data_IF_111439757873
#
_entry.id   IF_111439757873
#
_cell.length_a   1.000
_cell.length_b   1.000
_cell.length_c   1.000
_cell.angle_alpha   90.00
_cell.angle_beta   90.00
_cell.angle_gamma   90.00
#
_symmetry.space_group_name_H-M   'P 1'
#
loop_
_entity.id
_entity.type
_entity.pdbx_description
1 polymer ?
#
# COMPACT_ATOMS: atom_id res chain seq x y z
N UNK A 1 -35.09 34.05 21.32
CA UNK A 1 -34.83 32.83 20.11
C UNK A 1 -34.31 31.79 21.19
N UNK A 2 -34.71 30.66 21.19
CA UNK A 2 -34.83 29.26 21.87
C UNK A 2 -33.38 28.92 21.70
N UNK A 3 -32.40 28.47 22.18
CA UNK A 3 -31.47 27.61 22.45
C UNK A 3 -31.67 26.12 22.60
N UNK A 4 -31.71 24.85 21.99
CA UNK A 4 -31.98 23.70 22.00
C UNK A 4 -31.39 22.91 22.84
N UNK A 5 -31.12 22.59 24.19
CA UNK A 5 -30.04 21.46 24.48
C UNK A 5 -31.04 20.27 24.14
N UNK A 6 -30.04 19.72 23.38
CA UNK A 6 -30.23 18.12 22.86
C UNK A 6 -29.54 17.38 24.08
N UNK A 7 -30.85 16.35 24.37
CA UNK A 7 -30.34 15.38 25.31
C UNK A 7 -29.82 14.48 24.55
N UNK A 8 -28.97 13.77 24.85
CA UNK A 8 -28.39 12.37 24.60
C UNK A 8 -28.36 11.75 25.55
N UNK A 9 -28.97 10.72 25.13
CA UNK A 9 -29.90 8.89 26.24
C UNK A 9 -28.27 8.56 26.78
N UNK A 10 -28.41 8.77 28.40
CA UNK A 10 -27.12 7.34 28.50
C UNK A 10 -27.97 6.13 28.56
N UNK A 11 -27.61 4.80 28.02
CA UNK A 11 -28.17 3.82 27.91
C UNK A 11 -27.82 3.52 29.11
N UNK A 12 -29.13 2.82 29.88
CA UNK A 12 -29.00 2.32 30.98
C UNK A 12 -28.33 0.55 30.83
N UNK A 13 -27.34 0.72 31.38
CA UNK A 13 -26.45 -1.06 31.85
C UNK A 13 -27.65 -1.32 33.22
N UNK A 14 -28.71 -2.00 32.63
CA UNK A 14 -29.21 -3.02 33.88
C UNK A 14 -28.21 -4.23 34.70
N UNK A 15 -27.61 -3.86 35.39
CA UNK A 15 -26.78 -5.19 36.60
C UNK A 15 -27.61 -4.95 37.60
N UNK A 16 -28.12 -6.46 37.95
CA UNK A 16 -28.95 -6.71 39.01
C UNK A 16 -28.06 -6.83 40.35
N UNK A 17 -28.79 -6.25 41.41
CA UNK A 17 -28.25 -6.15 42.76
C UNK A 17 -27.72 -7.44 43.08
N UNK A 18 -27.32 -7.81 43.73
CA UNK A 18 -26.48 -8.58 45.13
C UNK A 18 -25.83 -7.73 46.18
N UNK A 19 -26.52 -8.07 47.09
CA UNK A 19 -26.25 -7.03 48.53
C UNK A 19 -25.96 -5.24 48.68
N UNK A 20 -26.47 -4.97 49.02
CA UNK A 20 -26.82 -4.79 50.59
C UNK A 20 -26.35 -3.13 50.60
N UNK A 21 -26.94 -2.16 51.45
CA UNK A 21 -27.37 -0.82 51.93
C UNK A 21 -25.63 -0.34 52.12
N UNK A 22 -25.79 1.07 52.05
CA UNK A 22 -26.19 2.16 53.16
C UNK A 22 -25.74 3.48 52.76
N UNK A 23 -26.11 4.54 52.66
CA UNK A 23 -26.17 6.28 52.15
C UNK A 23 -25.02 6.68 53.36
N UNK A 24 -24.08 7.57 52.50
CA UNK A 24 -23.59 8.13 53.15
C UNK A 24 -23.51 9.51 52.33
N UNK A 25 -24.06 10.77 52.32
CA UNK A 25 -24.02 12.06 51.73
C UNK A 25 -22.49 12.56 52.17
N UNK A 26 -21.33 12.43 51.59
CA UNK A 26 -20.47 13.19 52.29
C UNK A 26 -20.16 14.42 50.98
N UNK A 27 -20.23 15.33 51.33
CA UNK A 27 -19.46 16.72 50.50
C UNK A 27 -18.55 16.48 50.68
N UNK A 28 -17.11 15.86 50.40
CA UNK A 28 -15.93 16.04 50.38
C UNK A 28 -15.50 17.48 49.21
N UNK A 29 -15.86 18.80 49.69
CA UNK A 29 -15.00 19.72 48.76
C UNK A 29 -13.65 19.56 48.78
N UNK A 30 -13.11 19.57 47.32
CA UNK A 30 -11.73 19.55 47.41
C UNK A 30 -11.33 20.83 47.24
N UNK A 31 -10.05 20.91 48.13
CA UNK A 31 -9.91 22.09 47.66
C UNK A 31 -9.29 22.91 46.95
N UNK A 32 -9.18 24.15 46.66
CA UNK A 32 -8.64 25.43 45.66
C UNK A 32 -7.75 24.60 45.35
N UNK A 33 -7.10 23.97 44.02
CA UNK A 33 -5.87 23.98 43.04
C UNK A 33 -6.02 25.39 42.58
N UNK A 34 -5.00 26.26 43.25
CA UNK A 34 -4.09 27.21 43.16
C UNK A 34 -3.80 26.62 41.83
N UNK A 35 -4.22 26.87 40.24
CA UNK A 35 -3.72 26.59 38.73
C UNK A 35 -2.20 27.48 38.75
N UNK A 36 -0.93 27.32 39.35
CA UNK A 36 0.17 27.39 38.29
C UNK A 36 -0.06 27.52 37.21
N UNK A 37 0.00 28.34 36.33
CA UNK A 37 -0.19 28.44 34.93
C UNK A 37 1.14 28.22 34.87
N UNK A 38 1.92 26.92 34.40
CA UNK A 38 3.17 26.48 33.92
C UNK A 38 2.65 26.68 32.55
N UNK A 39 2.37 27.83 32.23
CA UNK A 39 2.34 27.41 30.37
C UNK A 39 3.91 27.13 29.88
N UNK A 40 3.72 25.76 29.83
CA UNK A 40 4.97 24.97 29.46
C UNK A 40 5.05 25.34 27.82
N UNK A 41 5.17 25.77 26.92
CA UNK A 41 5.32 25.82 25.50
C UNK A 41 5.05 24.47 25.31
N UNK A 42 4.35 23.38 24.17
CA UNK A 42 4.98 22.39 23.93
C UNK A 42 5.57 22.56 22.86
N UNK A 43 7.01 21.43 23.09
CA UNK A 43 8.27 21.54 22.37
C UNK A 43 7.84 21.05 20.89
N UNK A 44 7.08 21.39 20.11
CA UNK A 44 6.84 20.97 18.67
C UNK A 44 8.03 20.51 18.45
N UNK A 45 8.72 19.82 18.24
CA UNK A 45 9.40 18.92 17.56
C UNK A 45 9.38 18.89 15.57
N UNK A 46 9.13 19.95 15.26
CA UNK A 46 8.92 19.85 13.59
C UNK A 46 10.57 18.90 13.11
N UNK A 47 10.26 17.75 12.25
CA UNK A 47 11.17 17.44 11.88
C UNK A 47 11.98 18.37 10.94
N UNK A 48 13.15 18.31 11.00
CA UNK A 48 13.97 19.36 10.40
C UNK A 48 14.17 18.74 8.77
N UNK A 49 13.84 19.80 8.17
CA UNK A 49 13.39 19.68 7.00
C UNK A 49 14.50 18.53 6.18
N UNK A 50 14.23 17.69 5.40
CA UNK A 50 14.74 16.85 4.63
C UNK A 50 15.57 15.42 5.63
N UNK A 51 14.64 14.42 6.40
CA UNK A 51 14.95 13.22 6.65
C UNK A 51 15.50 12.39 5.21
N UNK A 52 16.74 12.20 4.96
CA UNK A 52 17.26 11.82 3.41
C UNK A 52 16.75 11.00 2.97
N UNK A 53 15.82 10.16 2.39
CA UNK A 53 14.72 9.35 1.91
C UNK A 53 15.78 8.63 0.92
N UNK A 54 15.70 7.47 1.33
CA UNK A 54 16.69 6.19 0.26
C UNK A 54 16.30 6.48 -1.33
N UNK A 55 17.23 6.36 -2.35
CA UNK A 55 16.56 6.41 -3.69
C UNK A 55 16.37 5.14 -3.97
N UNK A 56 15.17 5.07 -4.90
CA UNK A 56 14.38 3.98 -5.53
C UNK A 56 15.90 2.81 -6.00
N UNK A 57 16.93 3.26 -6.30
CA UNK A 57 17.58 2.26 -6.67
C UNK A 57 18.51 1.64 -5.85
N UNK A 58 18.65 2.19 -4.60
CA UNK A 58 19.43 1.47 -3.16
C UNK A 58 18.47 0.92 -2.55
N UNK A 59 16.89 1.56 -2.62
CA UNK A 59 16.55 0.38 -2.09
C UNK A 59 16.16 -1.13 -3.07
N UNK A 60 16.07 -0.71 -4.25
CA UNK A 60 15.96 -1.66 -5.05
C UNK A 60 16.97 -2.96 -5.11
N UNK A 61 18.08 -2.49 -5.05
CA UNK A 61 19.48 -3.03 -5.01
C UNK A 61 19.37 -3.95 -3.63
N UNK A 62 18.88 -3.35 -3.24
CA UNK A 62 18.70 -4.11 -1.17
C UNK A 62 17.44 -5.40 -1.42
N UNK A 63 16.35 -5.17 -1.86
CA UNK A 63 15.22 -5.95 -2.59
C UNK A 63 16.02 -7.18 -3.24
N UNK A 64 16.59 -6.70 -3.94
CA UNK A 64 17.37 -8.01 -4.99
C UNK A 64 18.11 -9.17 -4.75
N UNK A 65 18.39 -8.71 -3.45
CA UNK A 65 19.60 -9.39 -2.66
C UNK A 65 18.57 -11.32 -2.12
N UNK A 66 17.39 -10.45 -2.19
CA UNK A 66 16.35 -11.41 -1.10
C UNK A 66 15.53 -12.29 -2.75
N UNK A 67 15.79 -11.84 -3.77
CA UNK A 67 15.38 -12.48 -4.97
C UNK A 67 15.69 -13.89 -5.53
N UNK A 68 15.25 -14.96 -5.84
CA UNK A 68 15.94 -16.26 -6.43
C UNK A 68 14.68 -16.52 -7.71
N UNK A 69 14.74 -16.05 -8.90
CA UNK A 69 13.58 -16.27 -10.14
C UNK A 69 14.47 -17.29 -10.52
N UNK A 70 13.92 -18.84 -10.98
CA UNK A 70 14.08 -19.61 -11.31
C UNK A 70 13.56 -19.89 -12.98
N UNK A 71 13.77 -20.30 -13.68
CA UNK A 71 13.08 -20.62 -15.35
C UNK A 71 11.27 -21.03 -15.16
N UNK A 72 11.43 -22.36 -13.96
CA UNK A 72 10.32 -22.43 -13.57
C UNK A 72 9.45 -21.44 -13.03
N UNK A 73 9.89 -20.51 -11.82
CA UNK A 73 9.28 -19.49 -11.26
C UNK A 73 10.19 -18.45 -11.46
N UNK A 74 9.90 -17.61 -12.80
CA UNK A 74 10.64 -16.67 -12.28
C UNK A 74 10.24 -15.30 -11.58
N UNK A 75 11.14 -14.35 -10.85
CA UNK A 75 11.29 -13.08 -10.68
C UNK A 75 10.52 -11.91 -12.12
N UNK A 76 9.60 -11.77 -11.41
CA UNK A 76 8.62 -10.13 -12.04
C UNK A 76 9.32 -9.37 -11.67
N UNK A 77 9.61 -8.42 -12.30
CA UNK A 77 10.31 -6.95 -12.32
C UNK A 77 9.81 -5.18 -13.19
N UNK A 78 8.57 -4.85 -12.61
CA UNK A 78 8.23 -4.08 -12.58
C UNK A 78 8.63 -2.44 -12.93
N UNK A 79 9.14 -1.83 -13.97
CA UNK A 79 9.44 -0.31 -13.62
C UNK A 79 8.47 0.50 -14.06
N UNK A 80 7.94 1.50 -13.25
CA UNK A 80 6.81 2.84 -13.87
C UNK A 80 7.57 3.99 -13.74
N UNK A 81 7.71 4.87 -15.03
CA UNK A 81 8.13 6.15 -14.63
C UNK A 81 6.90 6.77 -14.95
N UNK A 82 6.71 8.28 -14.82
CA UNK A 82 5.78 9.11 -15.00
C UNK A 82 4.81 9.26 -16.46
N UNK A 83 5.91 8.36 -17.48
CA UNK A 83 4.71 8.39 -18.52
C UNK A 83 4.90 6.87 -19.51
N UNK A 84 5.81 5.76 -19.05
CA UNK A 84 5.52 4.17 -19.55
C UNK A 84 5.74 3.20 -18.49
N UNK A 85 5.51 2.02 -18.81
CA UNK A 85 5.61 1.26 -17.81
C UNK A 85 6.12 -0.23 -18.32
N UNK A 86 7.27 -0.57 -18.20
CA UNK A 86 8.17 -1.69 -18.26
C UNK A 86 7.78 -3.06 -17.39
N UNK A 87 7.74 -4.15 -18.25
CA UNK A 87 7.60 -5.13 -17.45
C UNK A 87 8.06 -6.37 -17.69
N UNK A 88 8.99 -7.13 -17.03
CA UNK A 88 10.06 -8.28 -17.22
C UNK A 88 9.82 -9.42 -16.47
N UNK A 89 9.82 -10.67 -17.20
CA UNK A 89 9.80 -11.94 -16.47
C UNK A 89 11.88 -12.44 -16.65
N UNK A 90 12.31 -12.62 -15.17
CA UNK A 90 13.64 -12.66 -15.42
C UNK A 90 13.50 -13.74 -14.88
N UNK A 91 14.86 -14.81 -15.09
CA UNK A 91 15.18 -15.93 -14.59
C UNK A 91 16.99 -15.48 -13.81
N UNK A 92 16.95 -15.28 -12.52
CA UNK A 92 17.59 -14.78 -12.15
C UNK A 92 19.05 -15.92 -12.19
N UNK A 93 19.02 -17.13 -12.45
CA UNK A 93 19.70 -18.05 -12.15
C UNK A 93 20.87 -17.93 -13.52
N UNK A 94 20.11 -18.19 -14.90
CA UNK A 94 20.66 -18.09 -15.76
C UNK A 94 20.70 -16.55 -16.38
N UNK A 95 20.16 -15.43 -15.93
CA UNK A 95 20.31 -14.43 -16.07
C UNK A 95 19.75 -13.89 -17.31
N UNK A 96 18.68 -14.68 -17.33
CA UNK A 96 17.65 -14.32 -18.95
C UNK A 96 16.70 -13.74 -18.86
N UNK A 97 16.37 -12.87 -19.31
CA UNK A 97 14.94 -12.29 -20.08
C UNK A 97 13.89 -13.11 -20.89
N UNK A 98 13.10 -14.16 -20.12
CA UNK A 98 11.74 -14.80 -20.59
C UNK A 98 10.85 -13.94 -21.33
N UNK A 99 10.65 -12.42 -20.44
CA UNK A 99 9.68 -11.83 -21.17
C UNK A 99 9.69 -10.31 -21.28
N UNK A 100 9.75 -9.59 -22.09
CA UNK A 100 9.29 -8.30 -22.03
C UNK A 100 8.60 -7.47 -22.94
N UNK A 101 7.82 -6.81 -21.68
CA UNK A 101 6.80 -5.93 -22.22
C UNK A 101 6.75 -4.31 -21.65
N UNK A 102 6.21 -3.88 -22.68
CA UNK A 102 6.40 -2.24 -22.90
C UNK A 102 5.39 -1.64 -22.90
N UNK A 103 4.53 -0.24 -22.71
CA UNK A 103 3.56 0.40 -23.21
C UNK A 103 4.11 1.11 -23.86
N UNK A 104 5.68 1.36 -24.57
CA UNK A 104 6.14 1.59 -25.70
C UNK A 104 5.98 1.00 -26.86
N UNK A 105 5.85 -0.36 -27.24
CA UNK A 105 5.77 -1.69 -27.89
C UNK A 105 4.02 -1.24 -28.65
N UNK A 106 4.43 -1.86 -30.04
CA UNK A 106 3.07 -0.86 -30.91
C UNK A 106 1.96 -2.20 -30.99
N UNK A 107 2.40 -3.63 -30.15
CA UNK A 107 1.37 -4.43 -30.08
C UNK A 107 0.32 -4.12 -28.66
N UNK A 108 1.04 -3.32 -28.06
CA UNK A 108 0.19 -2.94 -26.46
C UNK A 108 -0.49 -1.26 -26.77
N UNK A 109 0.37 -0.42 -27.91
CA UNK A 109 -0.07 1.11 -28.09
C UNK A 109 -1.45 0.79 -28.94
N UNK A 110 -1.88 -0.06 -29.86
CA UNK A 110 -2.66 -0.14 -31.25
C UNK A 110 -2.37 0.94 -31.62
N UNK A 111 -3.41 1.24 -33.12
CA UNK A 111 -3.58 2.49 -33.70
C UNK A 111 -4.29 3.46 -32.45
N UNK A 112 -5.76 3.51 -31.58
CA UNK A 112 -6.26 4.32 -31.04
C UNK A 112 -5.60 4.80 -29.85
N UNK A 113 -5.76 5.98 -29.29
CA UNK A 113 -5.69 6.82 -28.33
C UNK A 113 -6.04 5.77 -27.42
N UNK A 114 -4.88 5.58 -26.20
CA UNK A 114 -5.23 4.45 -25.34
C UNK A 114 -5.19 5.51 -24.21
N UNK A 115 -5.62 5.28 -22.92
CA UNK A 115 -5.28 5.88 -21.35
C UNK A 115 -3.95 5.17 -21.11
N UNK A 116 -3.01 5.61 -20.40
CA UNK A 116 -1.87 5.21 -19.78
C UNK A 116 -2.02 4.29 -18.73
N UNK A 117 -3.14 3.84 -18.14
CA UNK A 117 -3.65 2.54 -17.12
C UNK A 117 -3.90 1.86 -18.18
N UNK A 118 -4.96 1.86 -19.20
CA UNK A 118 -5.43 0.83 -19.68
C UNK A 118 -3.99 0.24 -20.79
N UNK A 119 -3.06 1.04 -21.24
CA UNK A 119 -2.04 0.89 -21.81
C UNK A 119 -1.20 -0.33 -20.87
N UNK A 120 -1.03 -0.41 -19.38
CA UNK A 120 -0.28 -1.03 -18.34
C UNK A 120 -1.20 -2.66 -18.38
N UNK A 121 -2.37 -1.98 -18.36
CA UNK A 121 -3.47 -3.09 -18.64
C UNK A 121 -3.29 -4.25 -19.47
N UNK A 122 -2.99 -3.72 -20.68
CA UNK A 122 -2.54 -4.33 -21.85
C UNK A 122 -1.21 -4.89 -21.44
N UNK A 123 -0.42 -4.50 -21.51
CA UNK A 123 1.36 -5.40 -20.71
C UNK A 123 0.81 -6.14 -19.81
N UNK A 124 -0.35 -6.52 -18.93
CA UNK A 124 -0.34 -7.47 -18.14
C UNK A 124 -1.01 -8.76 -18.73
N UNK A 125 -1.95 -8.43 -19.36
CA UNK A 125 -2.42 -9.03 -20.53
C UNK A 125 -1.90 -9.79 -21.42
N UNK A 126 -0.75 -9.22 -22.19
CA UNK A 126 1.01 -10.05 -22.96
C UNK A 126 1.87 -10.60 -21.90
N UNK A 127 1.61 -10.26 -20.58
CA UNK A 127 3.03 -10.99 -19.79
C UNK A 127 1.89 -12.05 -19.32
N UNK A 128 0.51 -12.33 -19.31
CA UNK A 128 -0.37 -13.41 -18.76
C UNK A 128 -0.42 -14.66 -20.02
N UNK A 129 -0.46 -13.65 -21.10
CA UNK A 129 -0.51 -14.91 -22.68
C UNK A 129 1.33 -15.67 -22.48
N UNK A 130 2.06 -14.49 -22.31
CA UNK A 130 3.81 -15.15 -22.56
C UNK A 130 3.72 -16.33 -21.67
N UNK A 131 3.04 -16.21 -20.27
CA UNK A 131 3.36 -16.83 -19.14
C UNK A 131 2.71 -18.44 -19.18
N UNK A 132 1.53 -18.34 -20.16
CA UNK A 132 0.90 -19.49 -20.90
C UNK A 132 1.67 -20.09 -21.75
N UNK A 133 2.26 -19.52 -22.65
CA UNK A 133 3.12 -20.19 -23.78
C UNK A 133 4.21 -20.76 -23.07
N UNK A 134 4.77 -20.02 -21.97
CA UNK A 134 5.94 -20.79 -21.39
C UNK A 134 6.06 -21.84 -20.38
N UNK A 135 4.77 -22.07 -20.08
CA UNK A 135 3.91 -23.00 -19.05
C UNK A 135 4.26 -22.31 -17.43
N UNK A 136 4.49 -21.31 -17.33
CA UNK A 136 4.90 -20.31 -16.22
C UNK A 136 3.41 -20.24 -15.00
N UNK A 137 3.54 -21.03 -14.55
CA UNK A 137 2.07 -21.24 -13.20
C UNK A 137 2.24 -20.04 -12.06
N UNK A 138 3.45 -19.81 -12.02
CA UNK A 138 4.01 -18.90 -10.82
C UNK A 138 4.62 -18.45 -10.94
N UNK A 139 4.82 -16.89 -9.84
CA UNK A 139 6.08 -16.01 -9.88
C UNK A 139 6.80 -16.46 -8.29
N UNK A 140 8.18 -16.33 -8.21
CA UNK A 140 9.06 -16.98 -7.64
C UNK A 140 8.79 -15.11 -6.56
N UNK A 141 9.41 -14.25 -6.77
CA UNK A 141 8.84 -12.91 -6.66
C UNK A 141 8.62 -11.47 -7.47
N UNK A 142 7.84 -10.72 -6.77
CA UNK A 142 7.56 -9.41 -7.29
C UNK A 142 8.19 -8.14 -6.78
N UNK A 143 9.02 -7.67 -8.19
CA UNK A 143 9.95 -6.24 -7.68
C UNK A 143 9.41 -5.52 -8.46
N UNK A 144 9.22 -4.23 -7.55
CA UNK A 144 8.32 -2.62 -8.27
C UNK A 144 9.37 -1.83 -8.29
N UNK A 145 10.63 -2.59 -8.12
CA UNK A 145 12.13 -1.48 -8.28
C UNK A 145 12.20 -0.51 -7.49
N UNK A 146 11.58 -0.39 -6.42
CA UNK A 146 11.71 0.41 -5.35
C UNK A 146 10.51 1.90 -5.95
N UNK A 147 9.59 1.83 -6.87
CA UNK A 147 8.36 2.75 -7.34
C UNK A 147 7.39 2.29 -5.81
N UNK A 148 6.72 3.51 -5.84
CA UNK A 148 5.36 3.24 -5.40
C UNK A 148 4.15 2.80 -5.78
N UNK A 149 3.46 2.17 -5.18
CA UNK A 149 2.39 1.82 -6.17
C UNK A 149 1.19 3.16 -6.53
N UNK A 150 1.02 3.23 -8.13
CA UNK A 150 0.26 4.50 -8.92
C UNK A 150 -1.05 3.43 -9.47
N UNK A 151 -1.60 4.49 -9.72
CA UNK A 151 -3.22 4.17 -10.84
C UNK A 151 -2.52 2.55 -11.88
N UNK A 152 -1.06 3.61 -12.61
CA UNK A 152 -0.88 2.44 -13.62
C UNK A 152 -0.80 0.99 -13.32
N UNK A 153 0.27 0.95 -12.16
CA UNK A 153 0.78 -0.14 -11.22
C UNK A 153 -0.52 -0.99 -10.74
N UNK A 154 -1.50 -0.17 -10.28
CA UNK A 154 -2.13 -1.04 -9.93
C UNK A 154 -3.37 -1.54 -11.07
N UNK A 155 -3.16 -1.22 -12.14
CA UNK A 155 -4.07 -1.30 -13.27
C UNK A 155 -3.18 -2.53 -14.07
N UNK A 156 -2.00 -2.46 -14.18
CA UNK A 156 -0.98 -3.17 -14.53
C UNK A 156 -1.59 -5.00 -13.33
N UNK A 157 -1.56 -4.77 -11.70
CA UNK A 157 -1.35 -5.59 -10.77
C UNK A 157 -2.67 -6.22 -10.72
N UNK A 158 -4.08 -5.55 -11.01
CA UNK A 158 -5.25 -5.78 -11.24
C UNK A 158 -5.14 -6.89 -12.68
N UNK A 159 -4.86 -6.53 -13.23
CA UNK A 159 -4.49 -7.28 -14.65
C UNK A 159 -4.16 -8.83 -14.37
N UNK A 160 -2.86 -9.24 -13.66
CA UNK A 160 -2.00 -10.34 -13.38
C UNK A 160 -2.72 -10.83 -12.46
N UNK A 161 -3.32 -10.09 -11.02
CA UNK A 161 -3.96 -10.81 -10.17
C UNK A 161 -5.52 -11.87 -10.55
N UNK A 162 -5.92 -11.03 -11.63
CA UNK A 162 -7.18 -12.01 -12.40
C UNK A 162 -7.11 -12.94 -13.05
N UNK A 163 -5.61 -13.23 -13.38
CA UNK A 163 -5.03 -14.51 -13.60
C UNK A 163 -4.07 -15.77 -12.20
N UNK A 164 -4.36 -15.30 -11.30
CA UNK A 164 -3.80 -16.00 -9.89
C UNK A 164 -2.43 -15.54 -9.55
N UNK A 165 -1.44 -14.98 -10.47
CA UNK A 165 -0.09 -14.52 -10.69
C UNK A 165 0.04 -13.62 -9.30
N UNK A 166 -0.58 -12.57 -8.63
CA UNK A 166 -0.52 -11.97 -7.45
C UNK A 166 -1.78 -12.44 -6.80
N UNK A 167 -1.31 -11.82 -5.58
CA UNK A 167 -2.56 -11.64 -4.56
C UNK A 167 -3.43 -10.76 -4.86
N UNK A 168 -4.50 -10.47 -4.62
CA UNK A 168 -5.65 -9.65 -4.34
C UNK A 168 -5.70 -8.34 -2.93
#
# INVERSE_FOLDING_TARGET
MSMALGNVAALQFSASALFGIRSATSSFQQPMQTRINFSVKPLVMRARGNAQTESAKIRNRRMQKKYNGTPKRPRLSVFCSGKQLYAMLVDDQNKNCLFYGSTLQKSVRQNSPCSTSEAAKRVGEELIKACNDLNIHELSSYDRNGFATGERIRAFEIAISEHGFLPR
#
